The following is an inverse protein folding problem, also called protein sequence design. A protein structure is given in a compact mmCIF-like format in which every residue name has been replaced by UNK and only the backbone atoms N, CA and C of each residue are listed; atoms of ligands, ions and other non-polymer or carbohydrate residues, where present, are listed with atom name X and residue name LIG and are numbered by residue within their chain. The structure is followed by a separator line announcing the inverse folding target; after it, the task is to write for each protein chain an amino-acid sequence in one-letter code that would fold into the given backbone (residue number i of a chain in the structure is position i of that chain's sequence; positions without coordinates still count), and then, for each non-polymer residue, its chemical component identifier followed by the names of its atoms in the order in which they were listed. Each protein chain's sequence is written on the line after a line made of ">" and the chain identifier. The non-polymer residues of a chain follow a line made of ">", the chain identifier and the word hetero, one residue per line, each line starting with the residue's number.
data_IF_157102172992
#
_entry.id   IF_157102172992
#
_cell.length_a   1.000
_cell.length_b   1.000
_cell.length_c   1.000
_cell.angle_alpha   90.00
_cell.angle_beta   90.00
_cell.angle_gamma   90.00
#
_symmetry.space_group_name_H-M   'P 1'
#
loop_
_entity.id
_entity.type
_entity.pdbx_description
1 polymer ?
#
# COMPACT_ATOMS: atom_id res chain seq x y z
N UNK A 1 -20.17 32.89 14.58
CA UNK A 1 -19.65 31.85 15.20
C UNK A 1 -18.69 31.74 15.17
N UNK A 2 -18.03 31.99 16.42
CA UNK A 2 -17.11 30.88 16.53
C UNK A 2 -16.50 29.38 16.42
N UNK A 3 -15.49 29.19 15.96
CA UNK A 3 -15.11 27.19 16.36
C UNK A 3 -16.03 26.53 17.30
N UNK A 4 -16.42 27.65 18.41
CA UNK A 4 -17.10 26.96 19.59
C UNK A 4 -18.25 25.94 19.23
N UNK A 5 -19.39 27.16 18.53
CA UNK A 5 -20.76 26.81 18.20
C UNK A 5 -20.75 25.48 17.61
N UNK A 6 -19.83 25.20 16.11
CA UNK A 6 -19.30 24.81 15.58
C UNK A 6 -19.24 23.26 15.75
N UNK A 7 -18.16 23.11 17.45
CA UNK A 7 -17.48 21.69 17.79
C UNK A 7 -18.48 21.54 18.59
N UNK A 8 -20.24 22.51 19.46
CA UNK A 8 -21.15 21.38 20.31
C UNK A 8 -22.22 20.67 19.34
N UNK A 9 -21.99 20.89 18.05
CA UNK A 9 -23.38 20.39 16.78
C UNK A 9 -22.10 19.46 16.26
N UNK A 10 -20.98 19.22 16.40
CA UNK A 10 -19.91 17.92 15.68
C UNK A 10 -20.64 16.63 16.54
N UNK A 11 -20.76 15.46 16.04
CA UNK A 11 -21.45 14.45 16.54
C UNK A 11 -20.33 13.36 16.89
N UNK A 12 -19.98 13.41 17.85
CA UNK A 12 -19.19 11.98 19.02
C UNK A 12 -18.83 10.73 17.94
N UNK A 13 -18.07 11.22 17.49
CA UNK A 13 -17.36 9.82 16.61
C UNK A 13 -15.97 9.09 17.13
N UNK A 14 -16.24 7.95 17.30
CA UNK A 14 -14.32 7.22 17.90
C UNK A 14 -14.05 6.87 16.31
N UNK A 15 -13.20 7.44 15.48
CA UNK A 15 -12.59 6.77 14.95
C UNK A 15 -11.87 5.59 14.48
N UNK A 16 -11.96 4.03 14.04
CA UNK A 16 -11.18 3.10 14.47
C UNK A 16 -10.36 2.87 12.88
N UNK A 17 -9.09 2.56 13.31
CA UNK A 17 -7.89 2.93 11.75
C UNK A 17 -7.39 0.85 11.75
N UNK A 18 -7.38 0.76 12.58
CA UNK A 18 -6.89 -1.25 12.68
C UNK A 18 -5.46 -1.25 13.35
N UNK A 19 -5.43 -1.80 13.81
CA UNK A 19 -3.50 -2.20 14.12
C UNK A 19 -3.18 -3.22 12.96
N UNK A 20 -1.94 -2.77 12.98
CA UNK A 20 -1.57 -3.59 12.12
C UNK A 20 -1.27 -4.95 12.64
N UNK A 21 -1.15 -6.01 11.15
CA UNK A 21 -0.86 -7.29 11.38
C UNK A 21 0.29 -7.85 11.50
N UNK A 22 0.87 -8.32 12.08
CA UNK A 22 2.31 -9.21 11.64
C UNK A 22 1.87 -10.83 11.48
N UNK A 23 0.89 -11.04 11.45
CA UNK A 23 0.38 -12.57 11.34
C UNK A 23 -0.78 -12.75 9.83
N UNK A 24 -0.76 -13.53 9.01
CA UNK A 24 -1.80 -13.76 7.60
C UNK A 24 -3.08 -14.36 8.92
N UNK A 25 -4.13 -13.23 8.01
CA UNK A 25 -4.95 -13.31 8.50
C UNK A 25 -6.55 -13.07 7.64
N UNK A 26 -7.54 -13.93 7.74
CA UNK A 26 -8.52 -13.85 6.77
C UNK A 26 -9.54 -12.97 6.72
N UNK A 27 -10.05 -12.74 5.81
CA UNK A 27 -10.91 -11.22 5.97
C UNK A 27 -12.25 -11.18 4.72
N UNK A 28 -13.33 -11.21 4.45
CA UNK A 28 -14.18 -11.19 3.52
C UNK A 28 -14.22 -9.65 2.70
N UNK A 29 -13.77 -8.96 2.86
CA UNK A 29 -13.64 -7.45 2.53
C UNK A 29 -12.38 -6.91 2.80
N UNK A 30 -11.71 -6.61 1.41
CA UNK A 30 -10.31 -6.06 1.87
C UNK A 30 -10.36 -4.28 1.28
N UNK A 31 -10.59 -3.10 2.24
CA UNK A 31 -9.95 -2.26 1.81
C UNK A 31 -8.48 -1.62 1.42
N UNK A 32 -8.80 -0.87 0.22
CA UNK A 32 -7.68 -0.39 -0.30
C UNK A 32 -7.78 1.32 0.68
N UNK A 33 -6.42 1.83 1.27
CA UNK A 33 -6.17 2.87 1.87
C UNK A 33 -5.22 3.93 1.22
N UNK A 34 -5.67 5.00 0.26
CA UNK A 34 -3.98 5.81 0.23
C UNK A 34 -3.99 6.31 0.76
N UNK A 35 -2.50 6.60 0.69
CA UNK A 35 -1.68 7.65 1.45
C UNK A 35 -1.84 8.98 1.25
N UNK A 36 -2.23 9.62 2.40
CA UNK A 36 -2.83 10.97 2.77
C UNK A 36 -3.26 11.74 3.87
N UNK A 37 -3.78 12.36 4.00
CA UNK A 37 -4.04 12.83 5.74
C UNK A 37 -5.00 12.52 5.67
N UNK A 38 -5.36 12.27 6.99
CA UNK A 38 -6.50 11.43 7.75
C UNK A 38 -7.23 12.87 8.28
N UNK A 39 -8.51 12.61 7.54
CA UNK A 39 -9.60 13.92 7.94
C UNK A 39 -11.20 13.52 8.29
N UNK A 40 -11.70 13.78 8.62
CA UNK A 40 -13.55 14.01 8.55
C UNK A 40 -13.99 14.83 7.62
N UNK A 41 -14.64 14.57 6.85
CA UNK A 41 -15.75 15.25 6.06
C UNK A 41 -17.54 15.49 6.77
N UNK A 42 -17.80 16.59 6.64
CA UNK A 42 -19.09 16.95 7.42
C UNK A 42 -19.76 17.77 6.23
N UNK A 43 -20.79 17.03 5.95
CA UNK A 43 -21.63 17.77 5.32
C UNK A 43 -23.11 18.59 6.38
N UNK A 44 -23.03 19.77 6.77
CA UNK A 44 -23.60 20.20 7.73
C UNK A 44 -24.65 21.69 7.36
N UNK A 45 -25.37 22.33 8.05
CA UNK A 45 -26.14 23.69 7.50
C UNK A 45 -25.08 24.82 8.88
N UNK A 46 -24.97 25.73 8.42
CA UNK A 46 -24.10 26.92 9.16
C UNK A 46 -24.66 28.33 8.24
N UNK A 47 -25.56 29.29 9.26
CA UNK A 47 -26.21 30.99 8.86
C UNK A 47 -26.92 30.62 7.43
N UNK A 48 -27.91 30.08 7.15
CA UNK A 48 -28.82 29.93 6.38
C UNK A 48 -28.23 29.39 5.64
N UNK A 49 -27.16 28.54 5.11
CA UNK A 49 -26.68 27.83 4.27
C UNK A 49 -25.86 26.43 4.31
N UNK A 50 -26.31 25.55 3.28
CA UNK A 50 -25.36 24.10 3.50
C UNK A 50 -23.97 24.22 3.25
N UNK A 51 -23.22 23.65 4.11
CA UNK A 51 -21.94 23.61 3.68
C UNK A 51 -21.24 22.40 3.88
N UNK A 52 -20.23 22.61 3.58
CA UNK A 52 -19.06 21.16 3.53
C UNK A 52 -18.08 21.61 4.14
N UNK A 53 -17.60 21.17 5.65
CA UNK A 53 -16.60 21.10 6.27
C UNK A 53 -15.22 20.08 6.27
N UNK A 54 -13.85 20.13 5.98
CA UNK A 54 -12.64 19.21 6.06
C UNK A 54 -12.82 19.91 7.77
N UNK A 55 -12.58 18.60 8.60
CA UNK A 55 -11.93 18.67 9.66
C UNK A 55 -10.37 17.32 10.14
N UNK A 56 -9.70 18.00 9.96
CA UNK A 56 -8.28 17.45 10.21
C UNK A 56 -8.32 16.96 11.55
N UNK A 57 -7.48 15.73 11.44
CA UNK A 57 -7.63 15.55 13.00
C UNK A 57 -5.86 15.28 13.17
N UNK A 58 -5.46 15.24 14.59
CA UNK A 58 -4.34 14.93 14.96
C UNK A 58 -3.56 13.91 14.81
N UNK A 59 -2.58 13.33 15.01
CA UNK A 59 -2.32 12.40 14.53
C UNK A 59 -1.53 11.80 15.94
N UNK A 60 -1.51 12.36 16.86
CA UNK A 60 -1.30 12.35 18.25
C UNK A 60 -2.68 11.41 19.19
N UNK A 61 -3.61 13.00 19.01
CA UNK A 61 -4.74 12.75 20.02
C UNK A 61 -6.39 12.37 19.65
N UNK A 62 -6.27 12.29 17.78
CA UNK A 62 -7.41 12.15 17.48
C UNK A 62 -8.01 13.72 17.43
N UNK A 63 -8.09 14.27 17.80
CA UNK A 63 -8.39 15.83 18.67
C UNK A 63 -8.61 16.52 17.23
N UNK A 64 -9.31 17.48 16.86
CA UNK A 64 -10.03 18.25 15.73
C UNK A 64 -8.69 19.54 15.93
N UNK A 65 -7.59 19.69 14.42
CA UNK A 65 -6.66 20.28 14.97
C UNK A 65 -7.15 21.75 14.06
N UNK A 66 -7.66 21.22 12.83
CA UNK A 66 -8.26 22.37 12.00
C UNK A 66 -9.08 22.35 11.29
N UNK A 67 -10.38 23.42 11.21
CA UNK A 67 -11.66 22.63 10.64
C UNK A 67 -11.67 23.80 9.10
N UNK A 68 -11.97 23.62 7.72
CA UNK A 68 -11.61 24.44 6.61
C UNK A 68 -12.83 24.12 5.82
N UNK A 69 -13.77 25.12 4.99
CA UNK A 69 -14.97 24.77 4.64
C UNK A 69 -14.39 24.63 2.59
N UNK A 70 -14.78 23.32 2.42
CA UNK A 70 -14.96 23.36 1.47
C UNK A 70 -15.73 23.38 -0.43
N UNK A 71 -15.48 23.58 -1.20
CA UNK A 71 -16.39 23.51 -2.35
C UNK A 71 -16.43 22.22 -2.65
N UNK A 72 -17.49 21.18 -2.66
CA UNK A 72 -18.26 20.23 -3.47
C UNK A 72 -19.48 19.97 -3.55
N UNK A 73 -19.71 19.58 -4.78
CA UNK A 73 -20.72 19.28 -4.66
C UNK A 73 -21.92 18.10 -4.32
N UNK A 74 -22.61 18.72 -3.81
CA UNK A 74 -23.95 17.60 -3.02
C UNK A 74 -24.87 18.08 -3.05
N UNK A 75 -25.85 17.46 -2.53
CA UNK A 75 -27.46 17.50 -2.03
C UNK A 75 -27.91 17.89 -0.74
N UNK A 76 -28.59 19.68 -0.16
CA UNK A 76 -28.99 19.64 0.43
C UNK A 76 -29.28 18.53 1.52
N UNK A 77 -29.97 17.83 1.34
CA UNK A 77 -30.25 16.24 2.25
C UNK A 77 -29.18 16.10 3.22
N UNK A 78 -28.09 15.81 2.35
CA UNK A 78 -27.14 15.32 3.17
C UNK A 78 -26.57 16.32 4.26
N UNK A 79 -27.54 17.71 4.73
CA UNK A 79 -27.14 18.57 6.02
C UNK A 79 -28.58 18.07 7.05
N UNK A 80 -29.37 17.91 6.90
CA UNK A 80 -30.43 17.11 7.94
C UNK A 80 -30.18 16.79 8.97
N UNK A 81 -30.82 17.15 10.08
CA UNK A 81 -30.74 16.98 11.45
C UNK A 81 -29.20 17.47 11.68
N UNK A 82 -28.18 16.94 12.86
CA UNK A 82 -27.03 16.81 12.49
C UNK A 82 -25.86 16.80 11.13
N UNK A 83 -26.42 16.33 10.02
CA UNK A 83 -26.17 16.25 8.92
C UNK A 83 -25.41 15.10 8.58
N UNK A 84 -24.38 15.02 7.82
CA UNK A 84 -23.64 13.59 7.33
C UNK A 84 -22.25 14.18 7.65
N UNK A 85 -21.68 12.70 7.92
CA UNK A 85 -19.87 12.75 8.54
C UNK A 85 -19.61 11.48 8.08
N UNK A 86 -18.25 12.12 7.12
CA UNK A 86 -18.02 10.75 6.95
C UNK A 86 -16.52 10.88 7.73
N UNK A 87 -15.85 9.43 7.65
CA UNK A 87 -13.63 9.00 7.87
C UNK A 87 -13.28 9.19 6.57
N UNK A 88 -12.42 9.45 6.44
CA UNK A 88 -11.72 9.31 5.33
C UNK A 88 -10.09 9.99 5.25
N UNK A 89 -9.52 9.69 4.05
CA UNK A 89 -8.19 10.56 3.63
C UNK A 89 -8.14 11.19 2.31
N UNK A 90 -7.84 12.28 3.05
CA UNK A 90 -7.61 13.50 1.77
C UNK A 90 -6.34 13.47 0.97
N UNK A 91 -6.09 13.22 -0.30
CA UNK A 91 -5.56 13.58 -1.10
C UNK A 91 -5.52 13.91 -2.70
N UNK A 92 -4.19 14.36 -2.85
CA UNK A 92 -3.82 14.97 -4.45
C UNK A 92 -3.75 14.33 -5.12
N UNK A 93 -4.07 14.88 -5.92
CA UNK A 93 -3.79 13.78 -7.44
C UNK A 93 -4.41 15.21 -8.58
N UNK A 94 -3.08 14.64 -9.17
CA UNK A 94 -2.50 16.15 -10.42
C UNK A 94 -3.22 17.64 -10.39
N UNK A 95 -2.87 17.99 -8.74
CA UNK A 95 -3.56 19.19 -8.48
C UNK A 95 -5.27 19.36 -8.06
N UNK A 96 -5.99 18.10 -8.42
CA UNK A 96 -6.86 18.14 -7.69
C UNK A 96 -7.19 17.11 -6.33
N UNK A 97 -7.96 17.93 -5.50
CA UNK A 97 -8.40 17.33 -3.83
C UNK A 97 -9.20 16.16 -4.38
N UNK A 98 -8.83 15.38 -3.47
CA UNK A 98 -9.88 14.14 -3.69
C UNK A 98 -10.03 13.66 -1.88
N UNK A 99 -11.21 13.11 -1.42
CA UNK A 99 -11.68 12.60 -0.61
C UNK A 99 -11.89 11.24 -0.86
N UNK A 100 -10.92 10.45 -0.17
CA UNK A 100 -11.52 8.79 -0.31
C UNK A 100 -12.26 8.57 0.63
N UNK A 101 -13.61 8.12 0.89
CA UNK A 101 -14.07 7.55 2.13
C UNK A 101 -13.96 6.52 2.53
N UNK A 102 -13.74 6.12 3.82
CA UNK A 102 -13.13 4.75 4.63
C UNK A 102 -14.53 4.29 5.06
N UNK A 103 -15.35 4.93 6.05
CA UNK A 103 -16.31 4.66 6.91
C UNK A 103 -17.21 6.26 6.86
N UNK A 104 -18.22 5.61 7.27
CA UNK A 104 -19.90 6.34 7.48
C UNK A 104 -19.99 6.67 8.83
N UNK A 105 -20.23 7.55 9.83
CA UNK A 105 -20.80 7.52 10.99
C UNK A 105 -22.21 7.76 11.25
N UNK A 106 -22.14 9.16 10.72
CA UNK A 106 -23.93 9.85 10.56
C UNK A 106 -23.96 10.10 8.90
N UNK A 107 -25.67 9.53 8.96
CA UNK A 107 -26.10 9.97 7.27
C UNK A 107 -27.42 10.73 7.31
N UNK A 108 -27.79 11.71 7.11
CA UNK A 108 -28.75 12.72 7.20
C UNK A 108 -29.05 12.60 8.90
N UNK A 109 -28.22 12.80 9.60
CA UNK A 109 -28.62 13.22 10.73
C UNK A 109 -28.57 11.79 11.93
N UNK A 110 -28.95 10.67 10.99
CA UNK A 110 -29.06 9.24 11.77
C UNK A 110 -27.65 8.43 12.05
N UNK A 111 -27.37 8.37 13.43
CA UNK A 111 -26.07 7.66 13.44
C UNK A 111 -26.34 5.99 12.94
N UNK A 112 -25.00 6.10 12.48
CA UNK A 112 -25.17 4.40 11.63
C UNK A 112 -23.32 3.82 12.22
N UNK A 113 -22.76 4.44 13.13
CA UNK A 113 -21.53 4.03 13.38
C UNK A 113 -21.48 2.50 13.77
N UNK A 114 -22.69 2.15 14.14
CA UNK A 114 -22.71 0.20 14.48
C UNK A 114 -23.09 -0.39 13.77
N UNK A 115 -23.64 0.12 12.55
CA UNK A 115 -24.15 -0.77 11.52
C UNK A 115 -22.48 -1.47 10.67
N UNK A 116 -22.94 -2.67 10.41
CA UNK A 116 -22.25 -3.40 9.58
C UNK A 116 -21.40 -2.40 8.54
N UNK A 117 -20.56 -3.19 8.26
CA UNK A 117 -19.28 -2.76 6.95
C UNK A 117 -20.32 -2.31 5.96
N UNK A 118 -21.08 -3.81 5.65
CA UNK A 118 -21.74 -3.84 4.01
C UNK A 118 -22.91 -3.12 4.52
N UNK A 119 -23.74 -2.62 5.38
CA UNK A 119 -24.72 -1.52 5.22
C UNK A 119 -24.25 -0.28 4.87
N UNK A 120 -22.89 -0.12 6.16
CA UNK A 120 -22.01 1.01 5.65
C UNK A 120 -21.79 1.37 4.62
N UNK A 121 -21.45 0.60 3.42
CA UNK A 121 -20.86 0.45 2.43
C UNK A 121 -22.16 0.72 1.01
N UNK A 122 -23.21 0.58 1.65
CA UNK A 122 -24.50 0.53 1.03
C UNK A 122 -25.38 2.14 1.07
N UNK A 123 -24.50 2.52 2.57
CA UNK A 123 -25.37 3.62 2.37
C UNK A 123 -23.89 4.83 2.05
N UNK A 124 -22.49 4.42 1.85
CA UNK A 124 -21.68 4.99 0.69
C UNK A 124 -22.09 5.47 -0.67
N UNK A 125 -22.09 3.84 -0.98
CA UNK A 125 -22.68 3.83 -2.64
C UNK A 125 -23.85 4.80 -3.05
N UNK A 126 -25.41 4.62 -1.57
CA UNK A 126 -25.84 5.92 -1.92
C UNK A 126 -25.66 7.64 -1.80
N UNK A 127 -24.57 7.74 -0.98
CA UNK A 127 -24.24 8.97 -0.59
C UNK A 127 -23.58 9.53 -2.38
N UNK A 128 -22.54 8.52 -3.02
CA UNK A 128 -21.84 8.20 -3.95
C UNK A 128 -22.95 9.04 -5.13
N UNK A 129 -23.68 8.02 -5.31
CA UNK A 129 -24.68 7.74 -6.37
C UNK A 129 -25.87 8.99 -6.66
N UNK A 130 -26.57 9.34 -5.48
CA UNK A 130 -27.49 10.06 -5.67
C UNK A 130 -27.52 11.42 -4.66
N UNK A 131 -26.52 11.76 -3.93
CA UNK A 131 -26.06 13.12 -3.31
C UNK A 131 -24.90 13.58 -3.31
N UNK A 132 -23.98 13.04 -4.33
CA UNK A 132 -22.90 13.80 -4.64
C UNK A 132 -22.49 13.71 -6.61
N UNK A 133 -22.07 14.48 -7.02
CA UNK A 133 -21.46 14.20 -8.51
C UNK A 133 -19.93 14.62 -8.49
N UNK A 134 -19.23 13.60 -9.17
CA UNK A 134 -17.95 13.75 -9.26
C UNK A 134 -17.41 14.16 -10.70
N UNK A 135 -18.25 14.90 -10.98
CA UNK A 135 -17.69 16.16 -11.91
C UNK A 135 -17.33 17.27 -11.29
N UNK A 136 -15.99 17.83 -11.58
CA UNK A 136 -14.96 19.09 -11.18
C UNK A 136 -15.12 20.04 -12.43
N UNK A 137 -15.57 21.11 -11.75
CA UNK A 137 -15.86 22.73 -12.52
C UNK A 137 -14.83 23.48 -12.13
N UNK A 138 -14.26 23.22 -10.72
CA UNK A 138 -13.03 24.44 -10.50
C UNK A 138 -12.23 23.61 -10.15
N UNK A 139 -10.83 24.19 -10.28
CA UNK A 139 -9.42 23.44 -9.80
C UNK A 139 -9.21 22.80 -8.59
N UNK A 140 -10.21 24.10 -7.39
CA UNK A 140 -10.50 24.10 -5.64
C UNK A 140 -11.30 23.34 -5.05
N UNK A 141 -12.11 22.37 -6.32
CA UNK A 141 -13.51 21.42 -5.88
C UNK A 141 -12.66 20.39 -5.26
N UNK A 142 -13.19 20.01 -4.16
CA UNK A 142 -13.09 18.46 -3.49
C UNK A 142 -13.93 17.71 -4.55
N UNK A 143 -13.23 16.70 -4.72
CA UNK A 143 -13.95 15.74 -5.05
C UNK A 143 -14.22 14.49 -4.10
N UNK A 144 -15.18 13.71 -3.61
CA UNK A 144 -15.49 13.00 -2.78
C UNK A 144 -15.57 11.34 -3.41
N UNK A 145 -15.22 10.36 -3.12
CA UNK A 145 -15.08 9.05 -3.52
C UNK A 145 -14.87 8.34 -3.00
N UNK A 146 -15.67 7.09 -3.11
CA UNK A 146 -15.25 5.87 -2.10
C UNK A 146 -13.89 5.11 -2.63
N UNK A 147 -13.30 4.73 -1.53
CA UNK A 147 -12.38 3.65 -1.18
C UNK A 147 -12.66 2.04 -1.95
N UNK A 148 -11.70 1.65 -2.58
CA UNK A 148 -11.72 0.53 -3.38
C UNK A 148 -12.00 -0.60 -2.47
N UNK A 149 -12.72 -1.81 -2.48
CA UNK A 149 -12.95 -2.44 -1.75
C UNK A 149 -13.50 -3.86 -2.17
N UNK A 150 -12.44 -4.67 -2.05
CA UNK A 150 -12.26 -6.13 -2.60
C UNK A 150 -12.50 -7.32 -1.88
N UNK A 151 -13.00 -8.69 -2.91
CA UNK A 151 -13.36 -9.55 -2.12
C UNK A 151 -12.01 -10.29 -1.24
N UNK A 152 -11.04 -10.34 -2.17
CA UNK A 152 -9.60 -10.88 -2.26
C UNK A 152 -8.21 -9.95 -1.82
N UNK A 153 -7.26 -11.00 -1.10
CA UNK A 153 -6.21 -9.51 -0.98
C UNK A 153 -5.36 -10.00 -1.68
N UNK A 154 -5.42 -10.78 -2.65
CA UNK A 154 -4.81 -11.05 -4.08
C UNK A 154 -5.03 -9.64 -4.77
N UNK A 155 -6.48 -9.88 -4.91
CA UNK A 155 -7.02 -8.86 -6.31
C UNK A 155 -6.63 -7.28 -5.40
N UNK A 156 -6.37 -7.71 -4.15
CA UNK A 156 -6.30 -5.91 -3.69
C UNK A 156 -5.03 -5.57 -3.88
N UNK A 157 -3.88 -6.79 -4.21
CA UNK A 157 -2.44 -6.30 -4.27
C UNK A 157 -2.48 -6.07 -5.78
N UNK A 158 -3.12 -6.54 -6.46
CA UNK A 158 -3.15 -6.23 -7.67
C UNK A 158 -2.91 -5.26 -8.22
N UNK A 159 -4.91 -4.76 -7.81
CA UNK A 159 -5.11 -3.22 -7.88
C UNK A 159 -4.25 -2.45 -7.50
N UNK A 160 -3.64 -2.72 -6.38
CA UNK A 160 -2.98 -1.34 -5.49
C UNK A 160 -1.68 -1.51 -5.97
N UNK A 161 -1.10 -2.08 -7.15
CA UNK A 161 0.20 -1.78 -8.00
C UNK A 161 -0.18 -0.93 -9.06
N UNK A 162 -1.07 -0.97 -9.88
CA UNK A 162 -2.29 -0.16 -10.80
C UNK A 162 -2.57 1.46 -10.21
N UNK A 163 -2.61 1.46 -9.02
CA UNK A 163 -3.37 2.67 -8.91
C UNK A 163 -2.43 3.76 -9.19
N UNK A 164 -3.19 5.13 -9.47
CA UNK A 164 -2.27 6.42 -10.00
C UNK A 164 -2.02 6.93 -8.47
N UNK A 165 -2.16 6.32 -7.52
CA UNK A 165 -2.06 7.25 -6.43
C UNK A 165 -0.95 6.13 -5.08
N UNK A 166 -0.56 6.47 -4.75
CA UNK A 166 0.76 5.46 -3.96
C UNK A 166 -0.63 5.46 -2.55
N UNK A 167 -0.58 3.84 -2.32
CA UNK A 167 -1.52 2.86 -1.24
C UNK A 167 -0.72 2.81 0.15
N UNK A 168 -1.30 3.45 1.21
CA UNK A 168 -0.69 3.24 2.51
C UNK A 168 -1.26 2.06 3.27
N UNK A 169 -2.05 1.28 3.14
CA UNK A 169 -2.33 0.21 3.76
C UNK A 169 -3.37 -0.65 3.03
N UNK A 170 -3.69 -1.79 3.07
CA UNK A 170 -4.92 -2.21 2.95
C UNK A 170 -5.86 -3.00 4.77
N UNK A 171 -6.77 -2.46 4.46
CA UNK A 171 -7.26 -2.80 5.66
C UNK A 171 -8.38 -3.75 5.53
N UNK A 172 -8.36 -4.85 6.30
CA UNK A 172 -9.36 -6.17 6.74
C UNK A 172 -10.64 -6.40 7.21
N UNK A 173 -11.43 -6.39 7.01
CA UNK A 173 -13.10 -6.29 7.49
C UNK A 173 -14.10 -7.68 7.03
N UNK A 174 -14.78 -7.77 8.18
CA UNK A 174 -15.74 -8.79 7.86
C UNK A 174 -17.00 -8.29 7.49
N UNK A 175 -17.53 -8.34 6.55
CA UNK A 175 -18.74 -7.48 6.15
C UNK A 175 -19.93 -7.60 7.06
N UNK A 176 -19.99 -8.51 7.99
CA UNK A 176 -20.90 -8.90 8.87
C UNK A 176 -20.92 -7.81 10.35
N UNK A 177 -18.86 -7.45 10.52
CA UNK A 177 -18.80 -7.10 11.72
C UNK A 177 -18.82 -5.58 11.78
N UNK A 178 -18.63 -4.71 13.00
CA UNK A 178 -18.68 -3.06 12.60
C UNK A 178 -17.30 -2.57 13.35
N UNK A 179 -16.16 -3.56 13.32
CA UNK A 179 -14.95 -2.77 13.88
C UNK A 179 -13.77 -3.99 12.59
N UNK A 180 -13.03 -3.19 12.22
CA UNK A 180 -11.89 -3.37 11.20
C UNK A 180 -11.19 -4.70 12.45
N UNK A 181 -11.01 -5.94 11.45
CA UNK A 181 -9.70 -6.68 11.81
C UNK A 181 -8.54 -6.04 12.27
N UNK A 182 -7.53 -5.22 11.13
CA UNK A 182 -6.41 -5.19 11.06
C UNK A 182 -6.18 -4.63 9.94
N UNK A 183 -5.02 -4.18 9.77
CA UNK A 183 -4.40 -3.86 8.63
C UNK A 183 -2.96 -4.14 8.07
N UNK A 184 -2.78 -4.10 6.57
CA UNK A 184 -1.00 -4.64 6.43
C UNK A 184 -0.68 -3.23 5.44
N UNK A 185 0.45 -2.90 6.18
CA UNK A 185 0.79 -1.65 5.36
C UNK A 185 1.63 -2.45 4.26
N UNK A 186 1.09 -1.61 3.00
CA UNK A 186 1.45 -1.75 1.91
C UNK A 186 2.93 -0.99 1.72
N UNK A 187 3.64 -2.01 1.70
CA UNK A 187 4.90 -1.43 0.82
C UNK A 187 4.92 -1.95 -0.81
N UNK A 188 4.90 -0.62 -1.91
CA UNK A 188 5.15 -1.20 -2.54
C UNK A 188 6.61 -1.39 -3.23
N UNK A 189 6.58 -3.03 -3.50
CA UNK A 189 8.01 -3.74 -4.20
C UNK A 189 8.53 -3.66 -5.52
N UNK A 190 8.66 -2.48 -5.69
CA UNK A 190 9.46 -3.42 -7.05
C UNK A 190 10.56 -3.69 -7.20
N UNK A 191 10.36 -4.59 -8.38
CA UNK A 191 10.59 -5.42 -8.41
C UNK A 191 11.59 -5.45 -10.61
N UNK A 192 13.06 -5.18 -10.19
CA UNK A 192 13.56 -5.11 -11.58
C UNK A 192 13.91 -6.18 -12.04
N UNK A 193 14.83 -6.71 -13.46
CA UNK A 193 15.23 -7.45 -14.22
C UNK A 193 16.17 -7.00 -14.36
N UNK A 194 17.56 -8.44 -13.52
CA UNK A 194 18.70 -8.32 -13.65
C UNK A 194 18.91 -9.57 -14.65
N UNK A 195 20.27 -9.43 -15.34
CA UNK A 195 21.05 -10.87 -15.88
C UNK A 195 22.30 -10.78 -14.64
N UNK A 196 22.20 -11.86 -14.11
CA UNK A 196 22.82 -12.35 -13.13
C UNK A 196 24.05 -13.53 -13.65
N UNK A 197 25.11 -13.62 -12.81
CA UNK A 197 26.04 -14.25 -13.49
C UNK A 197 27.21 -14.45 -11.95
N UNK A 198 27.56 -15.65 -11.94
CA UNK A 198 28.48 -16.14 -10.70
C UNK A 198 29.26 -16.15 -10.43
N UNK A 199 29.82 -15.59 -9.57
CA UNK A 199 31.58 -15.23 -9.58
C UNK A 199 31.66 -16.80 -8.53
N UNK A 200 33.37 -16.89 -8.67
CA UNK A 200 33.85 -18.39 -8.60
C UNK A 200 33.38 -18.73 -6.86
N UNK A 201 33.44 -17.35 -5.95
CA UNK A 201 33.25 -17.70 -4.68
C UNK A 201 31.61 -18.19 -4.34
N UNK A 202 31.37 -18.91 -3.20
CA UNK A 202 29.93 -19.06 -2.68
C UNK A 202 28.97 -18.13 -2.17
N UNK A 203 28.30 -17.74 -2.57
CA UNK A 203 27.10 -16.67 -2.58
C UNK A 203 27.53 -15.06 -2.64
N UNK A 204 28.31 -14.96 -4.13
CA UNK A 204 28.83 -13.68 -4.73
C UNK A 204 28.17 -14.18 -6.05
N UNK A 205 27.07 -13.16 -6.47
CA UNK A 205 26.59 -13.17 -7.63
C UNK A 205 26.51 -11.50 -8.49
N UNK A 206 26.72 -11.26 -9.61
CA UNK A 206 27.29 -10.31 -10.11
C UNK A 206 25.99 -9.88 -11.00
N UNK A 207 25.45 -8.40 -11.13
CA UNK A 207 24.35 -7.98 -11.48
C UNK A 207 24.40 -7.49 -12.71
N UNK A 208 24.17 -7.54 -13.51
CA UNK A 208 24.08 -7.06 -15.40
C UNK A 208 22.99 -6.24 -15.68
N UNK A 209 23.14 -5.22 -16.10
CA UNK A 209 22.10 -4.11 -17.09
C UNK A 209 22.27 -4.32 -18.39
N UNK A 210 21.29 -4.38 -19.31
CA UNK A 210 21.46 -4.28 -20.64
C UNK A 210 22.27 -3.16 -21.38
N UNK A 211 22.70 -2.23 -20.36
CA UNK A 211 23.14 -0.89 -21.26
C UNK A 211 24.73 -1.52 -21.35
N UNK A 212 25.38 -2.16 -20.67
CA UNK A 212 26.97 -2.79 -20.48
C UNK A 212 26.93 -4.28 -20.57
N UNK A 213 27.88 -4.57 -21.01
CA UNK A 213 28.82 -5.97 -19.69
C UNK A 213 29.57 -5.83 -18.03
N UNK A 214 29.31 -4.47 -18.01
CA UNK A 214 30.10 -3.89 -16.61
C UNK A 214 28.79 -4.79 -15.48
N UNK A 215 29.38 -4.54 -13.93
CA UNK A 215 28.71 -5.03 -13.44
C UNK A 215 28.19 -4.44 -12.61
N UNK A 216 26.84 -4.07 -12.66
CA UNK A 216 26.28 -2.76 -12.30
C UNK A 216 26.33 -2.80 -10.30
N UNK A 217 25.99 -4.41 -9.65
CA UNK A 217 26.68 -3.80 -8.10
C UNK A 217 26.77 -6.14 -8.20
N UNK A 218 26.69 -5.99 -6.63
CA UNK A 218 26.69 -7.32 -5.99
C UNK A 218 25.07 -7.75 -5.60
N UNK A 219 24.40 -9.35 -5.47
CA UNK A 219 23.28 -9.40 -5.45
C UNK A 219 23.69 -9.61 -3.87
N UNK A 220 22.61 -9.28 -2.79
CA UNK A 220 22.60 -8.97 -1.21
C UNK A 220 21.68 -11.00 -1.71
N UNK A 221 22.27 -11.78 -0.89
CA UNK A 221 21.85 -12.60 -0.27
C UNK A 221 22.32 -12.57 0.95
N UNK A 222 20.58 -12.75 1.69
CA UNK A 222 20.57 -11.84 3.22
C UNK A 222 20.37 -13.55 4.00
N UNK A 223 19.93 -14.35 4.25
CA UNK A 223 19.71 -15.17 4.39
C UNK A 223 19.74 -17.00 3.69
N UNK A 224 19.83 -17.93 4.14
CA UNK A 224 19.97 -19.21 4.25
C UNK A 224 19.34 -19.93 2.69
N UNK A 225 18.05 -19.52 2.74
CA UNK A 225 16.66 -19.66 1.74
C UNK A 225 17.26 -19.39 0.36
N UNK A 226 17.68 -17.61 0.38
CA UNK A 226 18.10 -17.03 -0.65
C UNK A 226 19.59 -18.29 -1.14
N UNK A 227 20.27 -18.40 -0.69
CA UNK A 227 22.01 -18.96 -0.81
C UNK A 227 21.32 -20.56 -1.38
N UNK A 228 20.87 -20.81 -0.64
CA UNK A 228 20.31 -22.40 -1.33
C UNK A 228 20.10 -22.09 -2.86
N UNK A 229 18.44 -21.07 -3.22
CA UNK A 229 17.80 -21.03 -4.05
C UNK A 229 18.89 -20.51 -5.32
N UNK A 230 19.84 -19.55 -4.77
CA UNK A 230 20.91 -18.92 -5.72
C UNK A 230 22.16 -19.98 -6.44
N UNK A 231 22.57 -21.05 -5.90
CA UNK A 231 23.44 -22.13 -5.45
C UNK A 231 22.49 -23.03 -6.17
N UNK A 232 21.50 -23.60 -5.91
CA UNK A 232 20.89 -24.31 -7.15
C UNK A 232 20.88 -24.12 -8.18
N UNK A 233 20.62 -22.38 -8.32
CA UNK A 233 20.52 -22.01 -9.75
C UNK A 233 22.09 -22.47 -10.82
N UNK A 234 23.02 -22.42 -10.50
CA UNK A 234 24.43 -22.08 -10.75
C UNK A 234 25.71 -22.89 -10.36
N UNK A 235 25.24 -23.69 -9.29
CA UNK A 235 26.53 -24.81 -8.89
C UNK A 235 25.30 -25.75 -8.00
N UNK A 236 25.83 -26.94 -7.52
CA UNK A 236 25.79 -28.10 -6.74
C UNK A 236 26.48 -27.80 -5.92
N UNK A 237 26.17 -27.54 -4.72
CA UNK A 237 26.79 -26.79 -3.32
C UNK A 237 26.52 -28.22 -2.51
N UNK A 238 26.83 -29.32 -1.81
CA UNK A 238 26.68 -30.18 -1.13
C UNK A 238 26.27 -29.93 0.10
N UNK A 239 26.71 -28.92 0.89
CA UNK A 239 26.25 -28.58 1.95
C UNK A 239 25.16 -27.96 2.02
N UNK A 240 24.30 -27.14 0.96
CA UNK A 240 22.84 -27.05 1.28
C UNK A 240 22.08 -27.72 1.49
N UNK A 241 22.17 -29.21 1.34
CA UNK A 241 21.54 -30.30 1.63
C UNK A 241 22.17 -30.82 2.78
N UNK A 242 23.08 -30.69 3.64
CA UNK A 242 23.20 -31.27 4.80
C UNK A 242 24.65 -30.22 5.06
N UNK A 243 24.04 -29.55 6.50
CA UNK A 243 25.18 -28.76 7.06
C UNK A 243 26.24 -29.28 7.84
N UNK A 244 26.45 -30.39 8.04
CA UNK A 244 27.32 -31.40 9.09
C UNK A 244 28.09 -31.49 7.96
N UNK A 245 28.04 -31.83 6.32
CA UNK A 245 29.07 -31.78 5.45
C UNK A 245 30.34 -30.68 5.46
N UNK A 246 29.87 -29.54 6.36
CA UNK A 246 31.05 -28.62 6.49
C UNK A 246 31.92 -29.00 7.30
N UNK A 247 32.29 -30.15 7.84
CA UNK A 247 33.22 -29.85 9.34
C UNK A 247 33.81 -31.27 8.56
N UNK A 248 33.58 -32.44 7.41
CA UNK A 248 34.52 -33.32 6.84
C UNK A 248 34.76 -32.36 5.52
N UNK A 249 34.31 -31.33 4.96
CA UNK A 249 35.13 -30.55 3.97
C UNK A 249 36.60 -29.68 4.72
N UNK A 250 37.25 -29.94 5.62
CA UNK A 250 38.15 -29.66 6.28
C UNK A 250 39.37 -30.64 5.92
N UNK A 251 39.49 -31.50 5.81
CA UNK A 251 40.43 -32.36 5.29
C UNK A 251 41.27 -32.17 3.62
N UNK A 252 42.33 -31.87 4.32
CA UNK A 252 43.54 -31.21 2.42
C UNK A 252 43.03 -32.12 1.89
N UNK A 253 41.76 -32.04 0.42
CA UNK A 253 41.73 -32.84 -0.77
C UNK A 253 41.08 -31.58 -1.70
N UNK A 254 42.01 -31.28 -1.98
CA UNK A 254 41.49 -29.15 -2.96
C UNK A 254 41.44 -30.21 -4.34
N UNK A 255 40.32 -30.84 -4.63
CA UNK A 255 40.46 -31.22 -5.87
C UNK A 255 38.47 -31.61 -6.28
N UNK A 256 37.57 -31.34 -5.14
CA UNK A 256 36.24 -31.25 -5.78
C UNK A 256 36.12 -29.88 -5.91
N UNK A 257 36.72 -29.58 -7.27
CA UNK A 257 35.89 -28.39 -8.22
C UNK A 257 34.52 -28.36 -8.15
N UNK A 258 33.85 -27.41 -7.50
CA UNK A 258 32.00 -27.91 -7.40
C UNK A 258 31.75 -27.36 -8.95
N UNK A 259 30.70 -27.93 -9.87
CA UNK A 259 31.23 -27.78 -11.10
C UNK A 259 30.41 -26.44 -11.37
N UNK A 260 30.97 -25.49 -11.47
CA UNK A 260 30.40 -24.10 -11.26
C UNK A 260 29.80 -23.80 -12.92
N UNK A 261 28.59 -23.40 -13.30
CA UNK A 261 27.95 -23.05 -14.84
C UNK A 261 28.21 -21.66 -14.25
N UNK A 262 29.54 -20.90 -14.74
CA UNK A 262 30.34 -19.76 -14.75
C UNK A 262 29.97 -18.84 -16.15
N UNK A 263 29.27 -19.81 -16.91
CA UNK A 263 29.12 -19.37 -18.57
C UNK A 263 27.67 -19.21 -18.58
N UNK A 264 26.67 -19.50 -17.64
CA UNK A 264 25.55 -19.03 -17.85
C UNK A 264 25.18 -17.81 -16.82
N UNK A 265 24.29 -17.56 -17.76
CA UNK A 265 23.82 -16.22 -17.24
C UNK A 265 21.89 -16.39 -17.09
N UNK A 266 21.52 -15.75 -15.69
CA UNK A 266 20.38 -15.75 -15.80
C UNK A 266 19.46 -15.32 -15.35
N UNK A 267 18.35 -14.15 -16.04
CA UNK A 267 17.52 -13.24 -15.59
C UNK A 267 16.50 -13.36 -14.42
N UNK A 268 17.01 -12.87 -13.30
CA UNK A 268 16.17 -12.80 -12.51
C UNK A 268 15.28 -11.90 -12.09
N UNK A 269 14.75 -11.57 -11.14
CA UNK A 269 13.38 -10.29 -10.54
C UNK A 269 14.48 -10.16 -9.32
N UNK A 270 14.47 -9.11 -8.85
CA UNK A 270 15.42 -8.47 -8.23
C UNK A 270 14.22 -7.75 -7.34
N UNK A 271 14.69 -7.19 -5.99
CA UNK A 271 13.82 -5.87 -5.18
C UNK A 271 15.06 -5.49 -4.61
N UNK A 272 14.71 -3.80 -4.52
CA UNK A 272 15.99 -3.32 -3.39
C UNK A 272 15.48 -3.55 -2.08
N UNK A 273 16.41 -3.89 -1.40
CA UNK A 273 16.24 -3.91 0.01
C UNK A 273 17.29 -2.91 0.54
N UNK A 274 16.61 -1.73 1.43
CA UNK A 274 16.62 0.06 1.33
C UNK A 274 17.35 -0.49 2.68
N UNK A 275 17.82 -1.11 3.80
CA UNK A 275 18.12 -1.84 4.62
C UNK A 275 19.85 -1.71 4.03
N UNK A 276 20.14 -2.75 3.69
CA UNK A 276 21.63 -2.88 3.34
C UNK A 276 21.79 -1.99 2.11
N UNK A 277 21.07 -1.38 1.02
CA UNK A 277 21.37 -0.80 -0.05
C UNK A 277 21.72 -1.27 -1.12
N UNK A 278 21.53 -2.91 -1.33
CA UNK A 278 21.46 -3.54 -2.43
C UNK A 278 20.23 -4.36 -2.75
N UNK A 279 20.41 -5.36 -4.14
CA UNK A 279 19.64 -5.50 -4.89
C UNK A 279 19.44 -7.38 -4.40
N UNK A 280 18.34 -7.84 -3.02
CA UNK A 280 17.92 -9.50 -3.63
C UNK A 280 17.40 -9.86 -4.50
N UNK A 281 18.00 -11.22 -4.96
CA UNK A 281 16.95 -12.01 -6.26
C UNK A 281 15.85 -12.40 -5.45
N UNK A 282 14.65 -12.72 -6.31
CA UNK A 282 13.44 -13.39 -5.53
C UNK A 282 13.15 -14.19 -6.39
N UNK A 283 13.36 -14.40 -7.71
CA UNK A 283 13.05 -15.72 -8.64
C UNK A 283 13.15 -15.27 -9.98
N UNK A 284 13.44 -16.53 -10.71
CA UNK A 284 13.86 -16.83 -11.86
C UNK A 284 12.89 -15.73 -13.29
N UNK A 285 13.18 -15.15 -14.27
CA UNK A 285 12.00 -14.83 -14.94
C UNK A 285 11.53 -15.82 -16.13
N UNK A 286 10.76 -15.44 -16.45
CA UNK A 286 9.93 -16.75 -17.38
C UNK A 286 9.64 -15.86 -18.37
N UNK A 287 9.71 -14.55 -18.22
CA UNK A 287 8.83 -14.13 -19.74
C UNK A 287 9.56 -13.99 -20.65
N UNK A 288 9.44 -12.88 -21.52
CA UNK A 288 9.89 -12.08 -23.03
C UNK A 288 10.26 -10.30 -22.40
N UNK A 289 9.82 -10.13 -21.46
CA UNK A 289 10.53 -8.35 -21.03
C UNK A 289 11.82 -8.40 -21.49
N UNK A 290 12.45 -7.12 -21.84
CA UNK A 290 13.62 -6.96 -21.78
C UNK A 290 13.93 -6.70 -20.61
N UNK A 291 15.58 -6.40 -19.89
CA UNK A 291 16.28 -6.20 -18.67
C UNK A 291 15.39 -4.75 -18.53
N UNK A 292 15.64 -4.51 -17.23
CA UNK A 292 15.29 -3.25 -16.81
C UNK A 292 15.95 -2.10 -17.37
N UNK A 293 15.42 -0.89 -17.52
CA UNK A 293 16.38 0.11 -18.07
C UNK A 293 17.33 0.87 -16.73
N UNK A 294 18.30 1.31 -16.84
CA UNK A 294 19.37 1.92 -15.69
C UNK A 294 18.57 2.94 -15.39
N UNK A 295 18.12 3.83 -15.73
CA UNK A 295 17.54 5.09 -15.14
C UNK A 295 16.58 5.07 -13.89
N UNK A 296 15.15 3.21 -14.56
CA UNK A 296 14.58 2.94 -13.53
C UNK A 296 15.43 2.28 -12.35
N UNK A 297 15.64 1.56 -12.52
CA UNK A 297 16.67 0.85 -11.32
C UNK A 297 17.48 2.46 -10.42
N UNK A 298 17.92 3.01 -11.23
CA UNK A 298 18.00 4.30 -10.21
C UNK A 298 17.03 5.18 -9.62
N UNK A 299 15.69 5.25 -10.11
CA UNK A 299 14.58 5.31 -9.87
C UNK A 299 14.47 5.44 -8.40
N UNK A 300 14.42 3.82 -8.63
CA UNK A 300 14.02 2.94 -7.25
C UNK A 300 14.89 2.77 -6.31
N UNK A 301 15.93 2.72 -6.20
CA UNK A 301 17.08 2.97 -5.66
C UNK A 301 16.65 4.51 -4.59
N UNK A 302 15.91 5.94 -5.10
CA UNK A 302 16.21 6.69 -5.05
C UNK A 302 14.74 7.04 -4.25
N UNK A 303 13.99 6.31 -4.32
CA UNK A 303 12.70 6.14 -3.61
C UNK A 303 12.30 5.86 -2.09
#
# INVERSE_FOLDING_TARGET
>A
MSIDTLNDRLPHVKVSYGHVLDKQCTADMYQIVPKGIQCLLWYTYCKGMNVCYLLYLSQKNKSINKIEKVITSFNSELCYGQGTLLSGVLLHYNNIQVFTILDIHVFKGWSISEKTFIDKFKFITCLLTNHTRANCYVASQLIVASAIVLPSYEEALMVSECLPYHVYCITLMDGKDTKVKGKYIYNKTYSVRFRIKPDIHCDIYYLHTNASEDIYSIALIPDYKTSVMMNGLFRNVNENNNLDLIEESDEENDENTIPILLNTSIVMECMYDRKFKRWKPLRKYKGTLPLTHIQDIQRIEKL
#
